data_IF_067386426183
#
_entry.id   IF_067386426183
#
_cell.length_a   1.000
_cell.length_b   1.000
_cell.length_c   1.000
_cell.angle_alpha   90.00
_cell.angle_beta   90.00
_cell.angle_gamma   90.00
#
_symmetry.space_group_name_H-M   'P 1'
#
loop_
_entity.id
_entity.type
_entity.pdbx_description
1 polymer ?
#
# COMPACT_ATOMS: atom_id res chain seq x y z
N UNK A 1 -6.88 -43.79 -11.40
CA UNK A 1 -8.09 -43.68 -12.24
C UNK A 1 -9.20 -43.09 -11.30
N UNK A 2 -9.61 -41.69 -11.35
CA UNK A 2 -10.51 -40.95 -10.07
C UNK A 2 -10.47 -39.66 -10.66
N UNK A 3 -11.30 -39.01 -11.50
CA UNK A 3 -11.88 -37.68 -11.59
C UNK A 3 -11.52 -36.55 -11.53
N UNK A 4 -11.12 -36.43 -12.78
CA UNK A 4 -11.14 -34.47 -12.81
C UNK A 4 -12.64 -34.07 -12.62
N UNK A 5 -12.59 -32.63 -11.96
CA UNK A 5 -13.91 -31.90 -11.53
C UNK A 5 -13.52 -30.68 -11.17
N UNK A 6 -14.59 -29.65 -11.67
CA UNK A 6 -15.00 -28.66 -11.59
C UNK A 6 -14.21 -27.23 -11.68
N UNK A 7 -14.89 -26.14 -12.21
CA UNK A 7 -16.13 -25.97 -12.98
C UNK A 7 -15.66 -24.42 -13.34
N UNK A 8 -15.63 -24.04 -14.73
CA UNK A 8 -15.78 -22.83 -14.88
C UNK A 8 -17.27 -22.21 -14.52
N UNK A 9 -16.63 -20.86 -13.53
CA UNK A 9 -17.78 -20.17 -13.30
C UNK A 9 -18.03 -19.02 -14.43
N UNK A 10 -18.63 -19.33 -15.12
CA UNK A 10 -19.25 -17.85 -16.34
C UNK A 10 -20.24 -16.85 -15.44
N UNK A 11 -19.72 -15.56 -15.18
CA UNK A 11 -20.81 -14.96 -14.44
C UNK A 11 -21.08 -13.94 -15.20
N UNK A 12 -22.48 -14.31 -16.13
CA UNK A 12 -23.20 -13.45 -17.02
C UNK A 12 -24.03 -12.51 -16.12
N UNK A 13 -23.63 -11.20 -15.96
CA UNK A 13 -24.75 -10.03 -15.72
C UNK A 13 -25.50 -9.60 -16.91
N UNK A 14 -26.58 -9.17 -16.44
CA UNK A 14 -27.97 -9.21 -17.21
C UNK A 14 -27.66 -7.65 -17.45
N UNK A 15 -28.45 -7.61 -19.08
CA UNK A 15 -29.27 -6.19 -19.28
C UNK A 15 -30.39 -5.56 -18.22
N UNK A 16 -30.34 -4.58 -17.70
CA UNK A 16 -31.47 -4.29 -17.36
C UNK A 16 -31.73 -2.78 -18.29
N UNK A 17 -33.47 -3.06 -18.47
CA UNK A 17 -34.34 -2.42 -19.21
C UNK A 17 -34.62 -0.76 -19.19
N UNK A 18 -34.28 0.36 -20.16
CA UNK A 18 -34.68 1.51 -20.38
C UNK A 18 -36.04 1.71 -19.40
N UNK A 19 -36.25 2.98 -19.25
CA UNK A 19 -37.52 3.53 -18.69
C UNK A 19 -37.48 4.80 -19.10
N UNK A 20 -38.57 5.36 -20.54
CA UNK A 20 -39.28 6.66 -20.93
C UNK A 20 -40.03 6.93 -19.80
N UNK A 21 -39.60 8.10 -19.72
CA UNK A 21 -40.92 9.19 -19.01
C UNK A 21 -40.86 10.26 -19.53
N UNK A 22 -41.73 10.24 -20.64
CA UNK A 22 -42.33 11.74 -20.98
C UNK A 22 -43.09 12.41 -20.46
N UNK A 23 -42.74 13.62 -20.34
CA UNK A 23 -43.63 14.80 -19.40
C UNK A 23 -43.32 16.10 -20.54
N UNK A 24 -44.26 16.66 -21.32
CA UNK A 24 -44.45 17.88 -21.73
C UNK A 24 -45.17 18.79 -20.68
N UNK A 25 -44.43 19.79 -21.23
CA UNK A 25 -45.32 21.31 -20.32
C UNK A 25 -43.82 22.29 -20.30
N UNK A 26 -44.51 23.38 -21.60
CA UNK A 26 -44.17 24.33 -21.84
C UNK A 26 -44.10 25.01 -21.26
N UNK A 27 -42.94 25.81 -20.60
CA UNK A 27 -42.85 27.52 -19.97
C UNK A 27 -41.61 27.63 -20.51
N UNK A 28 -41.27 28.54 -21.20
CA UNK A 28 -40.43 28.81 -21.68
C UNK A 28 -39.25 29.88 -20.25
N UNK A 29 -39.07 28.57 -19.51
CA UNK A 29 -37.02 28.72 -18.69
C UNK A 29 -36.19 29.40 -19.65
N UNK A 30 -35.48 30.26 -19.33
CA UNK A 30 -34.36 30.87 -19.90
C UNK A 30 -33.33 29.74 -19.51
N UNK A 31 -33.41 28.67 -20.56
CA UNK A 31 -32.15 27.58 -20.17
C UNK A 31 -31.36 28.01 -20.49
N UNK A 32 -30.50 29.29 -20.74
CA UNK A 32 -29.12 29.82 -20.86
C UNK A 32 -28.66 29.92 -19.42
N UNK A 33 -28.84 29.51 -18.78
CA UNK A 33 -28.80 30.41 -17.02
C UNK A 33 -28.14 28.93 -16.41
N UNK A 34 -29.20 27.82 -16.52
CA UNK A 34 -29.10 26.28 -15.84
C UNK A 34 -27.93 25.97 -16.52
N UNK A 35 -27.29 25.99 -17.38
CA UNK A 35 -26.15 25.37 -18.17
C UNK A 35 -24.67 26.12 -17.76
N UNK A 36 -24.61 27.15 -17.32
CA UNK A 36 -23.94 27.55 -16.81
C UNK A 36 -23.19 27.39 -15.51
N UNK A 37 -24.55 26.51 -14.41
CA UNK A 37 -24.09 26.32 -12.77
C UNK A 37 -23.63 25.00 -13.18
N UNK A 38 -23.88 24.33 -13.93
CA UNK A 38 -23.14 22.54 -14.29
C UNK A 38 -21.71 22.46 -14.63
N UNK A 39 -21.21 23.97 -15.43
CA UNK A 39 -20.19 23.71 -15.23
C UNK A 39 -18.93 24.24 -14.51
N UNK A 40 -19.54 24.62 -13.36
CA UNK A 40 -19.06 25.91 -12.29
C UNK A 40 -19.26 24.57 -11.30
N UNK A 41 -19.56 23.67 -11.10
CA UNK A 41 -19.32 22.72 -9.81
C UNK A 41 -18.27 21.66 -10.12
N UNK A 42 -17.79 21.62 -11.63
CA UNK A 42 -17.08 19.79 -11.98
C UNK A 42 -15.54 20.72 -11.96
N UNK A 43 -14.99 22.16 -11.79
CA UNK A 43 -14.24 22.75 -11.82
C UNK A 43 -13.41 23.05 -10.76
N UNK A 44 -14.16 22.46 -9.28
CA UNK A 44 -13.76 22.61 -8.28
C UNK A 44 -12.84 21.22 -7.63
N UNK A 45 -13.61 20.11 -8.32
CA UNK A 45 -13.51 19.00 -8.06
C UNK A 45 -11.53 18.78 -7.95
N UNK A 46 -10.98 19.35 -8.29
CA UNK A 46 -9.30 18.85 -8.65
C UNK A 46 -8.39 20.20 -8.77
N UNK A 47 -8.56 21.21 -8.12
CA UNK A 47 -7.62 22.35 -8.22
C UNK A 47 -7.44 22.42 -7.02
N UNK A 48 -5.87 22.70 -6.85
CA UNK A 48 -6.07 22.99 -4.87
C UNK A 48 -6.16 24.27 -4.72
N UNK A 49 -6.74 24.52 -3.84
CA UNK A 49 -7.05 25.98 -2.48
C UNK A 49 -5.97 26.68 -2.66
N UNK A 50 -6.20 28.13 -3.45
CA UNK A 50 -5.07 29.11 -3.58
C UNK A 50 -3.65 29.36 -2.00
N UNK A 51 -4.29 29.18 -0.99
CA UNK A 51 -3.25 28.92 -0.03
C UNK A 51 -2.64 27.70 0.34
N UNK A 52 -3.38 26.47 -0.14
CA UNK A 52 -2.40 25.50 -0.33
C UNK A 52 -1.57 25.10 -1.20
N UNK A 53 -1.84 25.87 -2.58
CA UNK A 53 -1.12 25.76 -3.85
C UNK A 53 0.18 26.75 -3.80
N UNK A 54 -0.16 27.56 -2.89
CA UNK A 54 1.00 28.62 -2.48
C UNK A 54 2.07 28.01 -1.18
N UNK A 55 1.56 27.73 -0.29
CA UNK A 55 2.30 26.54 0.82
C UNK A 55 3.42 25.22 0.23
N UNK A 56 2.36 24.91 -1.09
CA UNK A 56 2.93 23.67 -1.90
C UNK A 56 4.33 24.00 -2.14
N UNK A 57 4.01 25.44 -3.21
CA UNK A 57 4.76 25.60 -4.32
C UNK A 57 6.11 26.45 -3.37
N UNK A 58 6.37 27.04 -2.37
CA UNK A 58 7.32 27.35 -0.94
C UNK A 58 7.59 26.39 -0.41
N UNK A 59 7.69 24.94 -0.35
CA UNK A 59 7.94 24.52 0.00
C UNK A 59 7.95 23.70 1.66
N UNK A 60 7.56 24.54 2.10
CA UNK A 60 7.53 25.13 3.46
C UNK A 60 6.46 23.74 4.40
N UNK A 61 6.89 22.94 4.74
CA UNK A 61 5.86 21.65 5.54
C UNK A 61 5.22 22.41 6.28
N UNK A 62 5.49 23.21 7.03
CA UNK A 62 4.71 23.58 8.25
C UNK A 62 3.79 24.72 7.50
N UNK A 63 3.89 25.26 6.73
CA UNK A 63 2.61 26.35 6.16
C UNK A 63 2.02 25.24 5.42
N UNK A 64 2.02 23.71 4.88
CA UNK A 64 1.38 23.25 4.28
C UNK A 64 0.60 22.53 5.49
N UNK A 65 1.14 22.09 6.21
CA UNK A 65 -0.01 21.46 8.04
C UNK A 65 -0.70 22.35 8.31
N UNK A 66 -0.56 23.72 8.60
CA UNK A 66 -1.02 24.82 8.54
C UNK A 66 -2.55 24.66 7.49
N UNK A 67 -2.00 25.02 6.97
CA UNK A 67 -3.40 25.43 5.31
C UNK A 67 -4.24 24.25 5.27
N UNK A 68 -3.63 22.82 5.55
CA UNK A 68 -4.46 21.44 5.66
C UNK A 68 -5.21 22.05 6.80
N UNK A 69 -4.93 22.05 8.16
CA UNK A 69 -5.20 22.40 9.45
C UNK A 69 -6.58 23.44 9.64
N UNK A 70 -5.81 24.62 8.70
CA UNK A 70 -6.99 25.49 8.67
C UNK A 70 -8.23 25.47 7.52
N UNK A 71 -7.93 24.84 6.50
CA UNK A 71 -9.01 24.51 5.84
C UNK A 71 -9.75 23.36 5.65
N UNK A 72 -9.22 22.90 6.75
CA UNK A 72 -10.22 21.33 6.86
C UNK A 72 -11.48 22.01 7.90
N UNK A 73 -11.06 22.95 8.60
CA UNK A 73 -12.07 23.50 9.87
C UNK A 73 -11.64 22.59 10.77
N UNK A 74 -11.16 21.53 10.83
CA UNK A 74 -10.83 20.48 12.00
C UNK A 74 -11.30 19.04 11.91
N UNK A 75 -11.71 19.04 10.64
CA UNK A 75 -12.99 17.75 10.35
C UNK A 75 -11.85 16.50 9.49
N UNK A 76 -11.70 15.60 10.17
CA UNK A 76 -11.01 14.25 9.73
C UNK A 76 -10.67 13.86 8.60
N UNK A 77 -11.66 14.12 8.14
CA UNK A 77 -12.18 13.48 6.30
C UNK A 77 -11.76 14.40 5.58
N UNK A 78 -12.12 15.14 5.96
CA UNK A 78 -11.45 16.85 4.31
C UNK A 78 -9.95 16.69 5.18
N UNK A 79 -9.13 17.03 6.19
CA UNK A 79 -7.81 16.50 6.47
C UNK A 79 -7.19 15.72 5.41
N UNK A 80 -7.65 14.86 5.12
CA UNK A 80 -6.82 13.36 4.41
C UNK A 80 -7.51 14.01 3.11
N UNK A 81 -8.26 14.21 2.41
CA UNK A 81 -8.47 14.93 1.58
C UNK A 81 -8.13 15.76 0.59
N UNK A 82 -7.41 16.76 1.80
CA UNK A 82 -6.45 18.07 1.52
C UNK A 82 -5.22 17.10 1.21
N UNK A 83 -4.74 16.36 1.97
CA UNK A 83 -3.30 15.84 2.01
C UNK A 83 -3.28 14.70 0.90
N UNK A 84 -4.43 13.96 0.21
CA UNK A 84 -4.51 13.71 -0.71
C UNK A 84 -4.14 14.75 -2.37
N UNK A 85 -4.84 15.41 -2.11
CA UNK A 85 -4.33 16.43 -3.05
C UNK A 85 -3.31 17.10 -2.83
N UNK A 86 -2.28 17.23 -1.90
CA UNK A 86 -1.28 18.13 -1.50
C UNK A 86 -0.41 17.07 -1.81
N UNK A 87 -0.37 15.43 -1.88
CA UNK A 87 0.60 14.38 -2.42
C UNK A 87 0.57 14.50 -3.97
N UNK A 88 -0.79 14.42 -4.24
CA UNK A 88 -0.55 14.38 -5.81
C UNK A 88 -0.01 15.61 -6.34
N UNK A 89 -0.31 17.14 -5.89
CA UNK A 89 0.56 17.88 -6.60
C UNK A 89 1.73 17.88 -6.32
N UNK A 90 2.43 16.85 -4.92
CA UNK A 90 4.19 16.89 -4.94
C UNK A 90 4.49 16.40 -5.89
N UNK A 91 3.78 15.13 -6.66
CA UNK A 91 4.72 13.51 -7.26
C UNK A 91 4.54 14.92 -8.76
N UNK A 92 3.58 15.45 -8.71
CA UNK A 92 3.95 16.87 -10.33
C UNK A 92 5.23 17.42 -10.33
N UNK A 93 5.60 18.30 -9.03
CA UNK A 93 6.58 18.96 -8.88
C UNK A 93 8.12 18.51 -8.50
N UNK A 94 8.18 16.82 -8.53
CA UNK A 94 8.98 15.89 -8.15
C UNK A 94 10.51 16.35 -8.97
N UNK A 95 9.79 16.55 -10.37
CA UNK A 95 10.49 16.81 -11.56
C UNK A 95 11.51 17.94 -11.64
N UNK A 96 10.58 18.80 -11.30
CA UNK A 96 10.63 20.57 -11.02
C UNK A 96 11.72 20.88 -9.95
N UNK A 97 10.84 20.62 -8.89
CA UNK A 97 11.27 21.44 -7.28
C UNK A 97 11.15 19.77 -6.60
N UNK A 98 12.38 18.63 -6.69
CA UNK A 98 12.34 17.34 -5.70
C UNK A 98 11.97 17.64 -4.41
N UNK A 99 12.75 18.98 -3.97
CA UNK A 99 12.78 19.49 -2.47
C UNK A 99 11.76 19.61 -1.74
N UNK A 100 10.91 20.64 -2.68
CA UNK A 100 9.36 20.67 -2.28
C UNK A 100 8.51 19.64 -2.67
N UNK A 101 8.48 18.82 -3.38
CA UNK A 101 7.97 17.50 -3.49
C UNK A 101 7.87 16.91 -2.03
N UNK A 102 9.75 16.51 -1.50
CA UNK A 102 9.59 15.95 -0.24
C UNK A 102 8.99 16.19 0.85
N UNK A 103 8.89 17.87 1.15
CA UNK A 103 8.38 18.65 2.16
C UNK A 103 7.08 18.41 2.19
N UNK A 104 6.43 18.32 0.74
CA UNK A 104 5.12 18.36 0.65
C UNK A 104 4.47 17.01 1.26
N UNK A 105 5.15 15.96 0.90
CA UNK A 105 4.74 14.45 1.29
C UNK A 105 5.31 14.63 2.83
N UNK A 106 6.45 14.79 3.02
CA UNK A 106 6.13 14.66 4.96
C UNK A 106 5.13 15.51 5.52
N UNK A 107 4.65 16.50 4.51
CA UNK A 107 3.88 17.71 5.52
C UNK A 107 2.20 16.20 5.40
N UNK A 108 1.70 16.00 4.35
CA UNK A 108 1.11 14.90 3.92
C UNK A 108 0.84 14.13 5.34
N UNK A 109 2.03 12.96 5.28
CA UNK A 109 2.26 11.93 6.29
C UNK A 109 2.22 12.47 7.55
N UNK A 110 2.55 13.63 7.76
CA UNK A 110 2.45 14.70 9.44
C UNK A 110 1.47 14.40 10.05
N UNK A 111 -0.11 15.20 8.74
CA UNK A 111 -1.25 15.05 9.19
C UNK A 111 -2.12 13.94 9.16
N UNK A 112 -1.74 13.02 8.22
CA UNK A 112 -2.12 11.52 8.29
C UNK A 112 -2.05 10.54 9.35
N UNK A 113 -0.69 10.95 10.31
CA UNK A 113 -0.48 10.32 11.30
C UNK A 113 -1.20 10.69 12.41
N UNK A 114 -1.98 11.29 12.65
CA UNK A 114 -3.39 11.27 13.52
C UNK A 114 -3.91 10.62 13.24
N UNK A 115 -4.68 9.53 14.66
CA UNK A 115 -5.23 8.79 14.59
C UNK A 115 -6.66 9.24 14.64
N UNK A 116 -7.17 10.46 14.78
CA UNK A 116 -8.70 10.62 13.89
C UNK A 116 -8.66 10.79 12.99
N UNK A 117 -7.46 10.98 12.13
CA UNK A 117 -7.72 10.86 10.71
C UNK A 117 -7.63 9.40 9.83
N UNK A 118 -6.51 8.66 10.51
CA UNK A 118 -6.54 7.32 9.69
C UNK A 118 -8.08 6.53 10.77
N UNK A 119 -8.79 6.68 11.46
CA UNK A 119 -9.87 6.12 11.88
C UNK A 119 -10.82 6.74 11.04
N UNK A 120 -11.02 8.16 10.72
CA UNK A 120 -12.13 8.88 9.46
C UNK A 120 -11.93 8.33 8.43
N UNK A 121 -10.77 8.43 7.72
CA UNK A 121 -10.67 7.66 6.37
C UNK A 121 -8.97 7.08 6.22
N UNK A 122 -8.86 6.20 6.51
CA UNK A 122 -8.23 5.04 5.91
C UNK A 122 -7.71 4.56 4.93
N UNK A 123 -8.54 4.82 3.82
CA UNK A 123 -7.90 4.87 2.29
C UNK A 123 -7.40 5.77 1.32
N UNK A 124 -7.95 6.86 2.48
CA UNK A 124 -6.67 8.35 2.06
C UNK A 124 -5.72 8.20 2.17
N UNK A 125 -5.60 7.71 3.78
CA UNK A 125 -4.23 7.72 4.34
C UNK A 125 -3.30 6.70 3.59
N UNK A 126 -4.26 5.27 3.17
CA UNK A 126 -3.39 4.35 2.54
C UNK A 126 -2.99 5.03 1.30
N UNK A 127 -3.55 5.95 0.32
CA UNK A 127 -3.22 6.72 -0.98
C UNK A 127 -2.43 7.62 -0.69
N UNK A 128 -2.03 8.28 -0.09
CA UNK A 128 -1.58 9.26 0.50
C UNK A 128 -0.13 8.52 0.98
N UNK A 129 -0.14 7.12 1.62
CA UNK A 129 1.13 6.79 1.62
C UNK A 129 1.76 6.00 0.42
N UNK A 130 1.43 5.42 -0.46
CA UNK A 130 1.43 5.16 -2.05
C UNK A 130 2.25 6.47 -2.53
N UNK A 131 1.40 7.57 -2.65
CA UNK A 131 2.12 8.58 -3.28
C UNK A 131 3.35 8.65 -2.94
N UNK A 132 3.39 9.09 -1.62
CA UNK A 132 5.03 9.59 -1.10
C UNK A 132 5.83 8.84 -0.70
N UNK A 133 5.26 7.37 -0.99
CA UNK A 133 6.21 6.16 -1.72
C UNK A 133 7.19 6.46 -3.15
N UNK A 134 5.91 6.79 -3.77
CA UNK A 134 6.39 7.13 -5.26
C UNK A 134 7.35 8.35 -5.44
N UNK A 135 7.11 9.10 -4.35
CA UNK A 135 8.02 10.48 -4.36
C UNK A 135 9.46 10.10 -4.11
N UNK A 136 9.72 9.42 -2.78
CA UNK A 136 10.78 8.87 -2.16
C UNK A 136 11.84 7.96 -2.62
N UNK A 137 10.44 7.07 -4.21
CA UNK A 137 11.55 6.43 -4.69
C UNK A 137 12.01 7.10 -6.01
N UNK A 138 11.96 8.23 -6.48
CA UNK A 138 12.35 9.43 -7.38
C UNK A 138 13.82 9.21 -6.95
N UNK A 139 14.77 9.14 -8.08
CA UNK A 139 16.70 9.63 -7.69
C UNK A 139 16.88 10.82 -7.37
N UNK A 140 15.98 11.91 -8.19
CA UNK A 140 16.12 13.23 -8.34
C UNK A 140 15.83 13.47 -6.59
N UNK A 141 14.81 13.19 -5.64
CA UNK A 141 14.15 13.58 -4.62
C UNK A 141 15.67 12.77 -3.32
N UNK A 142 15.42 11.77 -3.86
CA UNK A 142 16.79 10.82 -2.83
C UNK A 142 18.24 12.17 -2.79
N UNK A 143 18.69 12.50 -3.91
CA UNK A 143 20.26 13.67 -4.15
C UNK A 143 19.54 14.90 -3.99
N UNK A 144 18.15 15.27 -3.68
CA UNK A 144 17.51 16.75 -3.18
C UNK A 144 18.27 16.53 -2.03
N UNK A 145 17.08 15.66 -0.93
CA UNK A 145 17.11 15.65 0.45
C UNK A 145 17.30 13.93 1.07
N UNK A 146 18.64 13.46 0.95
CA UNK A 146 18.76 12.59 1.48
C UNK A 146 18.32 11.97 2.78
N UNK A 147 18.34 13.18 3.76
CA UNK A 147 17.84 13.21 5.20
C UNK A 147 16.82 12.85 5.29
N UNK A 148 16.20 14.11 4.57
CA UNK A 148 14.41 13.86 4.64
C UNK A 148 13.80 12.69 3.83
N UNK A 149 14.27 12.24 2.98
CA UNK A 149 13.97 11.10 2.30
C UNK A 149 14.28 9.85 3.62
N UNK A 150 15.48 9.84 4.20
CA UNK A 150 15.63 8.74 5.61
C UNK A 150 14.25 8.58 6.23
N UNK A 151 14.03 10.40 6.90
CA UNK A 151 13.29 10.23 7.66
C UNK A 151 11.27 9.96 7.32
N UNK A 152 11.56 10.27 6.18
CA UNK A 152 10.02 9.99 6.18
C UNK A 152 9.62 8.58 5.75
N UNK A 153 11.08 8.16 4.61
CA UNK A 153 10.25 6.54 5.01
C UNK A 153 10.46 5.91 6.00
N UNK A 154 11.08 6.31 7.44
CA UNK A 154 10.59 6.00 8.58
C UNK A 154 9.23 5.63 8.90
N UNK A 155 8.49 6.92 9.19
CA UNK A 155 7.10 7.76 8.95
C UNK A 155 6.32 6.68 7.78
N UNK A 156 6.74 6.50 6.74
CA UNK A 156 5.95 5.70 6.06
C UNK A 156 5.68 4.00 6.27
N UNK A 157 6.50 4.06 7.21
CA UNK A 157 6.93 2.16 7.66
C UNK A 157 5.65 1.81 8.81
N UNK A 158 5.97 3.19 9.63
CA UNK A 158 5.31 3.55 10.53
C UNK A 158 3.63 3.70 10.35
N UNK A 159 3.32 4.39 9.52
CA UNK A 159 1.97 4.05 9.24
C UNK A 159 1.32 3.39 8.29
N UNK A 160 2.22 2.46 7.58
CA UNK A 160 2.10 1.38 6.90
C UNK A 160 2.06 0.11 7.71
N UNK A 161 1.92 0.21 9.13
CA UNK A 161 2.21 -0.90 9.89
C UNK A 161 0.82 -0.63 11.05
N UNK A 162 0.07 0.36 10.53
CA UNK A 162 -1.08 0.56 11.62
C UNK A 162 -2.77 -0.08 11.10
N UNK A 163 -2.81 -0.89 11.79
CA UNK A 163 -4.27 -1.66 11.67
C UNK A 163 -5.11 -1.40 10.55
N UNK A 164 -5.72 -0.26 11.06
CA UNK A 164 -6.46 0.26 10.41
C UNK A 164 -6.01 0.90 9.08
N UNK A 165 -5.32 1.55 8.36
CA UNK A 165 -4.13 1.32 7.44
C UNK A 165 -3.87 0.37 6.43
N UNK A 166 -3.70 -0.37 7.01
CA UNK A 166 -3.16 -1.77 6.53
C UNK A 166 -4.51 -2.89 6.05
N UNK A 167 -5.32 -2.62 6.94
CA UNK A 167 -6.16 -3.53 6.60
C UNK A 167 -7.21 -2.65 5.09
N UNK A 168 -7.22 -1.70 5.07
CA UNK A 168 -8.10 -0.98 4.00
C UNK A 168 -6.76 -1.49 2.84
N UNK A 169 -5.84 -2.09 2.55
CA UNK A 169 -5.05 -2.64 1.20
C UNK A 169 -3.76 -3.34 2.20
N UNK A 170 -3.81 -4.68 2.64
CA UNK A 170 -2.32 -5.41 3.02
C UNK A 170 -1.33 -5.21 1.81
N UNK A 171 -1.56 -5.32 0.50
CA UNK A 171 -0.53 -5.29 -0.89
C UNK A 171 -0.08 -3.94 -0.90
N UNK A 172 -0.81 -2.92 -0.82
CA UNK A 172 -0.25 -1.65 -0.87
C UNK A 172 0.60 -0.88 0.08
N UNK A 173 0.51 -1.74 1.32
CA UNK A 173 0.74 -1.05 2.51
C UNK A 173 2.72 -1.94 2.45
N UNK A 174 2.29 -3.22 1.98
CA UNK A 174 3.70 -4.00 1.72
C UNK A 174 4.59 -3.28 0.44
N UNK A 175 3.87 -2.89 -0.67
CA UNK A 175 4.80 -2.19 -1.45
C UNK A 175 5.25 -0.80 -0.61
N UNK A 176 4.57 0.17 -0.08
CA UNK A 176 4.85 1.51 0.65
C UNK A 176 5.93 1.09 1.79
N UNK A 177 6.01 -0.58 2.32
CA UNK A 177 7.08 -0.75 3.25
C UNK A 177 8.61 -1.20 2.30
N UNK A 178 8.08 -2.12 1.03
CA UNK A 178 9.26 -2.21 0.19
C UNK A 178 10.03 -1.16 -0.18
N UNK A 179 8.92 0.27 -0.67
CA UNK A 179 10.01 0.97 -1.25
C UNK A 179 10.68 2.07 -0.24
N UNK A 180 9.72 2.36 1.09
CA UNK A 180 10.89 2.86 2.06
C UNK A 180 11.99 2.47 2.60
N UNK A 181 11.92 0.38 2.47
CA UNK A 181 13.13 0.16 2.76
C UNK A 181 14.54 0.44 1.62
N UNK A 182 13.70 0.34 0.42
CA UNK A 182 14.76 0.43 -0.98
C UNK A 182 14.86 1.65 -0.45
N UNK A 183 14.76 3.24 -0.11
CA UNK A 183 14.99 4.57 -0.49
C UNK A 183 15.72 4.53 0.83
N UNK A 184 15.93 3.43 2.13
CA UNK A 184 16.70 4.02 2.94
C UNK A 184 18.14 3.06 2.43
N UNK A 185 18.08 2.58 2.16
CA UNK A 185 19.63 1.85 1.02
C UNK A 185 19.87 2.16 -0.19
N UNK A 186 19.28 3.29 -0.54
CA UNK A 186 20.17 3.96 -1.52
C UNK A 186 21.24 4.54 -1.52
N UNK A 187 22.38 4.72 -2.06
CA UNK A 187 23.69 5.45 -1.59
C UNK A 187 23.78 6.53 -1.01
N UNK A 188 23.25 7.32 -1.54
CA UNK A 188 23.03 8.79 -1.13
C UNK A 188 22.39 9.13 0.07
N UNK A 189 21.46 8.42 0.39
CA UNK A 189 20.70 8.02 1.89
C UNK A 189 21.32 7.56 2.80
N UNK A 190 22.01 6.65 2.37
CA UNK A 190 22.79 5.52 3.85
C UNK A 190 23.55 6.18 3.89
N UNK A 191 24.59 7.35 2.73
CA UNK A 191 25.52 8.22 3.33
C UNK A 191 24.91 9.02 4.32
N UNK A 192 24.10 9.84 4.14
CA UNK A 192 23.30 10.79 4.89
C UNK A 192 23.00 10.50 6.77
N UNK A 193 22.35 8.90 5.89
CA UNK A 193 21.52 8.47 7.61
C UNK A 193 22.12 7.24 7.40
N UNK A 194 23.06 6.94 8.25
CA UNK A 194 23.93 5.43 8.12
C UNK A 194 22.83 4.77 9.04
N UNK A 195 22.15 5.01 10.36
CA UNK A 195 21.52 4.05 11.27
C UNK A 195 20.14 3.75 10.35
N UNK A 196 19.68 4.19 9.39
CA UNK A 196 17.93 4.98 8.77
C UNK A 196 17.66 3.44 8.36
N UNK A 197 18.71 2.25 7.95
CA UNK A 197 18.64 1.21 7.54
C UNK A 197 17.92 0.29 8.34
N UNK A 198 19.03 0.41 9.27
CA UNK A 198 18.86 -0.39 10.83
C UNK A 198 17.23 -0.15 11.77
N UNK A 199 16.91 1.25 11.22
CA UNK A 199 16.04 1.69 12.25
C UNK A 199 14.30 1.58 11.41
N UNK A 200 14.02 1.13 9.87
CA UNK A 200 13.83 0.77 9.29
C UNK A 200 13.70 -1.00 9.04
N UNK A 201 14.28 -1.72 9.39
CA UNK A 201 14.76 -2.89 9.73
C UNK A 201 14.23 -3.55 11.16
N UNK A 202 13.90 -2.52 12.00
CA UNK A 202 13.71 -2.94 13.21
C UNK A 202 12.06 -2.75 13.46
N UNK A 203 11.42 -1.53 12.21
CA UNK A 203 9.71 -1.26 12.55
C UNK A 203 9.49 -2.53 11.72
N UNK A 204 9.94 -2.87 10.75
CA UNK A 204 9.12 -3.95 9.74
C UNK A 204 9.18 -5.09 10.33
N UNK A 205 10.35 -5.64 11.03
CA UNK A 205 10.37 -6.68 12.26
C UNK A 205 9.52 -6.44 13.57
N UNK A 206 9.12 -5.35 14.08
CA UNK A 206 8.23 -5.27 14.47
C UNK A 206 6.81 -5.65 14.59
N UNK A 207 6.59 -5.13 12.69
CA UNK A 207 5.49 -5.25 11.79
C UNK A 207 4.95 -6.52 11.49
N UNK A 208 5.95 -7.52 11.50
CA UNK A 208 5.83 -9.20 11.44
C UNK A 208 5.50 -9.82 12.20
N UNK A 209 5.64 -9.08 13.58
CA UNK A 209 4.86 -9.50 14.66
C UNK A 209 3.98 -9.26 15.76
N UNK A 210 3.34 -8.15 14.78
CA UNK A 210 1.83 -7.97 15.06
C UNK A 210 0.90 -8.76 14.66
N UNK A 211 0.08 -9.19 15.55
CA UNK A 211 -0.76 -10.21 15.72
C UNK A 211 -2.19 -9.65 14.66
N UNK A 212 -2.50 -8.46 15.14
CA UNK A 212 -3.29 -8.09 14.34
C UNK A 212 -2.92 -7.85 12.66
N UNK A 213 -1.63 -7.75 12.02
CA UNK A 213 -1.61 -7.35 10.91
C UNK A 213 -1.76 -8.63 10.25
N UNK A 214 -1.53 -10.29 11.19
CA UNK A 214 -0.93 -11.42 10.62
C UNK A 214 -2.42 -12.05 10.61
N UNK A 215 -3.65 -11.35 11.44
CA UNK A 215 -5.30 -11.81 11.68
C UNK A 215 -5.48 -11.16 9.99
N UNK A 216 -5.26 -10.23 9.60
CA UNK A 216 -5.73 -9.46 8.39
C UNK A 216 -4.61 -10.04 7.22
N UNK A 217 -3.36 -10.90 7.10
CA UNK A 217 -2.94 -11.49 6.31
C UNK A 217 -1.63 -12.02 6.94
N UNK A 218 -2.33 -13.32 6.97
CA UNK A 218 -1.26 -14.57 7.29
C UNK A 218 -0.12 -14.41 7.03
N UNK A 219 -0.09 -14.18 5.72
CA UNK A 219 1.18 -14.08 4.65
C UNK A 219 2.20 -12.73 4.82
N UNK A 220 2.05 -12.10 6.36
CA UNK A 220 2.51 -10.92 6.09
C UNK A 220 3.96 -10.99 6.84
N UNK A 221 4.41 -12.13 7.73
CA UNK A 221 5.64 -11.97 8.42
C UNK A 221 6.59 -12.74 6.98
N UNK A 222 6.01 -13.67 6.20
CA UNK A 222 7.34 -13.90 5.13
C UNK A 222 7.40 -12.86 3.89
N UNK A 223 5.76 -11.96 3.62
CA UNK A 223 6.34 -10.75 2.94
C UNK A 223 7.00 -10.22 3.58
N UNK A 224 7.17 -9.78 4.50
CA UNK A 224 8.05 -8.52 5.44
C UNK A 224 9.68 -9.48 5.51
N UNK A 225 9.83 -10.49 5.74
CA UNK A 225 11.00 -11.30 5.47
C UNK A 225 11.71 -11.34 4.24
N UNK A 226 10.82 -11.40 3.51
CA UNK A 226 11.51 -11.48 1.54
C UNK A 226 11.95 -9.61 1.55
N UNK A 227 11.13 -8.47 1.98
CA UNK A 227 11.28 -7.00 1.95
C UNK A 227 12.81 -7.48 2.73
N UNK A 228 13.10 -7.88 3.71
CA UNK A 228 14.16 -7.55 4.31
C UNK A 228 15.46 -8.59 3.92
N UNK A 229 15.23 -9.02 2.26
CA UNK A 229 15.76 -10.02 2.34
C UNK A 229 16.54 -11.70 2.81
N UNK A 230 15.62 -11.54 3.59
CA UNK A 230 15.77 -12.66 4.44
C UNK A 230 16.10 -14.41 4.18
N UNK A 231 15.04 -14.27 3.26
CA UNK A 231 14.52 -15.44 2.33
C UNK A 231 15.42 -16.24 1.33
N UNK A 232 16.00 -15.26 0.48
CA UNK A 232 16.67 -15.91 -0.79
C UNK A 232 17.78 -16.90 -0.70
N UNK A 233 18.64 -17.09 0.86
CA UNK A 233 19.46 -17.73 1.01
C UNK A 233 18.87 -19.54 1.17
N UNK A 234 17.36 -20.30 0.17
CA UNK A 234 17.39 -21.23 -0.03
C UNK A 234 18.86 -21.35 -0.80
N UNK A 235 19.32 -21.89 -0.44
CA UNK A 235 20.70 -22.61 -0.71
C UNK A 235 19.89 -23.82 -1.72
N UNK A 236 19.53 -23.50 -2.83
CA UNK A 236 19.41 -25.30 -4.00
C UNK A 236 20.69 -25.76 -3.59
N UNK A 237 21.02 -26.48 -2.18
CA UNK A 237 21.98 -27.72 -2.17
C UNK A 237 21.50 -28.47 -3.36
N UNK A 238 22.31 -28.44 -4.12
CA UNK A 238 22.71 -28.81 -5.22
C UNK A 238 22.08 -30.80 -5.16
N UNK A 239 21.06 -31.07 -5.57
CA UNK A 239 21.05 -32.93 -5.44
C UNK A 239 21.57 -33.18 -5.98
N UNK A 240 22.68 -33.46 -5.06
CA UNK A 240 23.83 -34.32 -5.68
C UNK A 240 22.83 -35.68 -5.61
N UNK A 241 22.42 -35.95 -6.70
CA UNK A 241 21.51 -36.95 -6.92
C UNK A 241 22.84 -38.15 -7.47
N UNK A 242 23.20 -38.55 -6.08
CA UNK A 242 23.94 -39.62 -6.08
C UNK A 242 23.79 -40.84 -6.96
N UNK A 243 24.12 -40.73 -7.76
CA UNK A 243 23.69 -41.54 -8.93
C UNK A 243 24.18 -43.30 -7.89
N UNK A 244 23.39 -43.59 -7.67
CA UNK A 244 23.25 -44.76 -7.24
C UNK A 244 23.36 -46.02 -8.60
N UNK A 245 24.73 -46.16 -8.84
CA UNK A 245 24.79 -47.74 -10.15
C UNK A 245 23.01 -48.61 -10.01
N UNK A 246 22.52 -48.44 -10.90
CA UNK A 246 21.73 -49.47 -11.11
C UNK A 246 22.28 -50.86 -11.02
N UNK A 247 22.65 -51.65 -9.96
CA UNK A 247 22.95 -52.89 -10.04
C UNK A 247 21.96 -53.87 -10.12
N UNK A 248 21.48 -54.40 -11.18
CA UNK A 248 21.02 -55.33 -11.73
C UNK A 248 20.74 -56.36 -10.25
N UNK A 249 20.02 -56.87 -9.64
CA UNK A 249 19.68 -57.80 -8.95
C UNK A 249 18.67 -58.55 -9.56
N UNK A 250 18.53 -59.99 -9.94
CA UNK A 250 17.76 -60.68 -10.87
C UNK A 250 16.90 -61.32 -9.33
N UNK A 251 15.81 -61.56 -9.15
CA UNK A 251 14.94 -62.47 -8.75
C UNK A 251 14.99 -62.52 -7.29
N UNK A 252 13.60 -62.09 -6.49
CA UNK A 252 12.88 -63.72 -5.72
C UNK A 252 12.02 -63.17 -5.47
N UNK A 253 10.87 -64.52 -6.15
CA UNK A 253 9.63 -64.55 -6.13
C UNK A 253 9.20 -65.41 -4.11
N UNK A 254 8.04 -64.81 -4.27
CA UNK A 254 7.55 -65.76 -2.95
C UNK A 254 7.60 -64.82 -1.58
N UNK A 255 6.56 -64.25 -1.32
CA UNK A 255 6.05 -65.02 -0.09
C UNK A 255 4.60 -63.66 0.01
N UNK A 256 3.47 -64.84 0.40
CA UNK A 256 2.14 -64.58 0.78
C UNK A 256 2.18 -64.25 2.07
N UNK A 257 1.39 -63.04 2.83
CA UNK A 257 1.16 -63.19 4.06
C UNK A 257 0.37 -62.10 4.33
N UNK A 258 -1.18 -62.50 4.35
CA UNK A 258 -2.18 -61.74 5.46
C UNK A 258 -1.70 -61.42 6.80
N UNK A 259 -2.22 -60.53 7.48
CA UNK A 259 -2.19 -60.22 8.60
C UNK A 259 -3.00 -58.50 8.83
N UNK A 260 -3.95 -58.43 8.91
CA UNK A 260 -5.00 -58.44 10.17
C UNK A 260 -4.21 -57.49 11.14
N UNK A 261 -4.47 -55.94 11.21
CA UNK A 261 -5.09 -55.57 12.57
C UNK A 261 -5.87 -54.39 12.72
N UNK A 262 -6.96 -54.06 13.54
CA UNK A 262 -8.29 -52.98 13.57
C UNK A 262 -7.60 -52.17 14.48
N UNK A 263 -8.30 -51.32 14.95
CA UNK A 263 -8.93 -50.44 15.99
C UNK A 263 -7.92 -50.03 16.84
N UNK A 264 -7.88 -48.70 17.62
CA UNK A 264 -7.48 -47.92 18.57
C UNK A 264 -8.76 -46.83 18.77
N UNK A 265 -9.28 -46.74 19.35
CA UNK A 265 -10.78 -45.48 19.68
C UNK A 265 -9.74 -44.97 21.15
N UNK A 266 -9.49 -43.94 21.06
CA UNK A 266 -8.95 -43.05 22.07
C UNK A 266 -9.17 -41.40 22.48
N UNK A 267 -10.54 -41.46 22.68
CA UNK A 267 -10.70 -39.77 23.72
C UNK A 267 -10.16 -39.55 24.76
N UNK A 268 -9.43 -38.77 25.22
CA UNK A 268 -10.20 -38.37 26.74
C UNK A 268 -10.28 -36.52 27.12
N UNK A 269 -11.30 -36.33 27.33
CA UNK A 269 -11.55 -34.67 28.12
C UNK A 269 -10.63 -33.52 28.19
#
# INVERSE_FOLDING_TARGET
>A
MGESGFSHSARRFAIIAALAVASLGLSPVSVVAQQARQGAQQSQQGTLPPALAAAVLSGNAQAIQTAILTLSGGDPQRVASLAVLVVQNAERLAPTNPAAALQSATAALAVIGNSAVQTAAPQSAASVLTSAARIVAQPSVQMADPRGVGATAQSMVHLAAQPQVYAQSPTAALQVMSVAYSAVNAPAVRAAVPDGANAVRTQLLVASQQQALSSVNPQNPAMIAQILGVGTTQESEPRRESQQPVQNQPGNLIRDGRGENPFVSGSPT
#
